data_IF_154081133352
#
_entry.id   IF_154081133352
#
_cell.length_a   1.000
_cell.length_b   1.000
_cell.length_c   1.000
_cell.angle_alpha   90.00
_cell.angle_beta   90.00
_cell.angle_gamma   90.00
#
_symmetry.space_group_name_H-M   'P 1'
#
loop_
_entity.id
_entity.type
_entity.pdbx_description
1 polymer ?
#
# COMPACT_ATOMS: atom_id res chain seq x y z
N UNK A 1 -7.34 -9.99 -18.93
CA UNK A 1 -6.99 -11.31 -17.25
C UNK A 1 -7.24 -10.39 -16.34
N UNK A 2 -8.50 -10.55 -15.31
CA UNK A 2 -8.50 -9.89 -13.89
C UNK A 2 -7.38 -9.92 -13.74
N UNK A 3 -6.42 -9.06 -12.55
CA UNK A 3 -6.13 -8.75 -11.97
C UNK A 3 -6.30 -9.95 -10.50
N UNK A 4 -6.00 -11.09 -10.75
CA UNK A 4 -6.16 -11.94 -9.74
C UNK A 4 -4.82 -12.25 -8.51
N UNK A 5 -4.36 -11.03 -8.74
CA UNK A 5 -3.63 -10.62 -7.07
C UNK A 5 -3.91 -10.19 -6.62
N UNK A 6 -4.28 -9.74 -5.71
CA UNK A 6 -4.81 -8.57 -4.22
C UNK A 6 -3.91 -7.17 -4.59
N UNK A 7 -2.39 -7.56 -4.61
CA UNK A 7 -2.03 -6.15 -4.39
C UNK A 7 -1.45 -5.69 -5.71
N UNK A 8 -1.21 -6.48 -6.90
CA UNK A 8 -1.33 -5.62 -8.12
C UNK A 8 -2.84 -5.09 -8.06
N UNK A 9 -4.07 -5.70 -8.66
CA UNK A 9 -5.39 -4.77 -8.34
C UNK A 9 -5.48 -3.61 -7.61
N UNK A 10 -4.70 -3.50 -6.06
CA UNK A 10 -5.10 -2.74 -4.89
C UNK A 10 -4.01 -1.64 -5.62
N UNK A 11 -3.23 -1.92 -6.09
CA UNK A 11 -2.14 -0.56 -6.61
C UNK A 11 -2.45 -0.19 -8.21
N UNK A 12 -3.35 -0.88 -8.86
CA UNK A 12 -4.04 -0.45 -10.23
C UNK A 12 -5.03 0.55 -10.37
N UNK A 13 -5.92 0.31 -8.83
CA UNK A 13 -6.92 1.22 -8.43
C UNK A 13 -6.51 2.26 -7.67
N UNK A 14 -5.23 2.17 -6.79
CA UNK A 14 -4.27 3.12 -5.88
C UNK A 14 -3.82 4.37 -7.17
N UNK A 15 -3.29 3.56 -7.96
CA UNK A 15 -2.46 4.62 -9.49
C UNK A 15 -3.77 5.02 -10.09
N UNK A 16 -4.96 4.67 -10.67
CA UNK A 16 -5.97 5.48 -11.34
C UNK A 16 -6.01 6.29 -10.37
N UNK A 17 -6.95 6.20 -8.69
CA UNK A 17 -7.02 7.64 -7.79
C UNK A 17 -5.85 8.85 -8.26
N UNK A 18 -4.44 8.69 -8.10
CA UNK A 18 -3.74 9.50 -8.05
C UNK A 18 -3.36 10.63 -8.81
N UNK A 19 -2.73 11.82 -8.87
CA UNK A 19 -2.79 12.75 -10.04
C UNK A 19 -1.63 13.27 -9.46
N UNK A 20 -0.86 13.80 -10.89
CA UNK A 20 0.38 14.99 -10.60
C UNK A 20 1.44 14.03 -11.76
N UNK A 21 2.61 14.14 -11.45
CA UNK A 21 3.77 14.36 -12.08
C UNK A 21 4.06 12.74 -12.22
N UNK A 22 3.77 12.25 -13.46
CA UNK A 22 3.77 10.75 -13.57
C UNK A 22 5.26 9.51 -12.93
N UNK A 23 6.43 10.36 -13.16
CA UNK A 23 7.53 9.77 -12.62
C UNK A 23 7.79 10.02 -10.96
N UNK A 24 6.72 10.56 -10.13
CA UNK A 24 6.88 10.90 -8.78
C UNK A 24 5.45 10.17 -8.69
N UNK A 25 4.57 9.98 -9.21
CA UNK A 25 3.39 8.81 -8.88
C UNK A 25 4.00 7.36 -9.20
N UNK A 26 4.53 7.01 -10.51
CA UNK A 26 5.18 5.31 -10.57
C UNK A 26 6.24 5.52 -9.14
N UNK A 27 7.05 6.08 -8.81
CA UNK A 27 8.02 6.05 -7.80
C UNK A 27 7.26 5.14 -6.03
N UNK A 28 6.14 6.51 -6.11
CA UNK A 28 5.84 6.31 -4.87
C UNK A 28 4.32 4.91 -5.18
N UNK A 29 3.72 5.01 -6.23
CA UNK A 29 3.23 3.48 -6.49
C UNK A 29 4.30 2.08 -6.29
N UNK A 30 5.52 2.08 -6.88
CA UNK A 30 6.10 1.42 -6.02
C UNK A 30 6.45 0.90 -4.84
N UNK A 31 6.94 2.10 -4.14
CA UNK A 31 6.97 2.17 -2.78
C UNK A 31 6.05 1.25 -1.73
N UNK A 32 4.58 1.63 -2.11
CA UNK A 32 3.73 0.72 -1.73
C UNK A 32 3.17 -0.21 -1.81
N UNK A 33 3.76 -0.77 -3.21
CA UNK A 33 3.53 -2.14 -3.53
C UNK A 33 4.46 -2.65 -3.30
N UNK A 34 5.84 -2.21 -2.57
CA UNK A 34 7.11 -3.09 -1.95
C UNK A 34 6.89 -3.42 -0.25
N UNK A 35 6.38 -2.33 0.08
CA UNK A 35 5.92 -2.32 1.48
C UNK A 35 4.32 -3.15 1.63
N UNK A 36 3.48 -3.37 0.68
CA UNK A 36 2.26 -4.26 0.46
C UNK A 36 3.21 -5.46 0.30
N UNK A 37 4.09 -6.49 -0.21
CA UNK A 37 4.91 -7.14 -0.63
C UNK A 37 5.54 -7.96 0.67
N UNK A 38 5.97 -6.49 1.75
CA UNK A 38 6.77 -7.00 2.71
C UNK A 38 5.78 -7.29 3.87
N UNK A 39 4.71 -6.99 3.84
CA UNK A 39 3.62 -7.27 4.69
C UNK A 39 2.76 -8.58 4.31
N UNK A 40 3.03 -8.86 3.26
CA UNK A 40 2.17 -10.08 2.50
C UNK A 40 3.25 -11.82 2.75
N UNK A 41 4.61 -10.93 2.87
CA UNK A 41 5.61 -11.94 3.37
C UNK A 41 5.90 -12.06 5.19
N UNK A 42 5.58 -11.24 5.76
CA UNK A 42 5.64 -11.03 7.20
C UNK A 42 3.90 -12.23 7.35
N UNK A 43 3.48 -12.08 6.90
CA UNK A 43 1.69 -13.06 7.06
C UNK A 43 2.06 -14.28 6.64
N UNK A 44 2.95 -14.88 5.79
CA UNK A 44 2.97 -16.27 5.57
C UNK A 44 4.61 -16.82 6.10
N UNK A 45 5.33 -15.65 6.73
CA UNK A 45 6.13 -16.41 7.64
C UNK A 45 5.45 -16.55 9.15
N UNK A 46 4.21 -15.96 9.23
CA UNK A 46 3.45 -16.13 10.44
C UNK A 46 2.44 -17.35 10.03
N UNK A 47 2.27 -18.30 8.86
CA UNK A 47 1.72 -19.05 8.59
C UNK A 47 1.11 -19.13 7.67
N UNK A 48 -0.14 -18.18 7.15
CA UNK A 48 -0.72 -17.96 6.16
C UNK A 48 -0.41 -18.25 4.95
N UNK A 49 -1.10 -18.54 3.85
CA UNK A 49 -0.59 -18.52 2.42
C UNK A 49 -0.64 -17.57 1.80
N UNK A 50 -0.19 -17.61 0.19
CA UNK A 50 -0.03 -16.53 -0.35
C UNK A 50 -1.16 -15.73 -0.28
N UNK A 51 -2.02 -16.21 -1.09
CA UNK A 51 -3.27 -15.58 -1.60
C UNK A 51 -4.18 -14.92 -0.08
N UNK A 52 -4.14 -15.61 1.25
CA UNK A 52 -4.60 -15.06 2.12
C UNK A 52 -4.29 -13.82 2.72
N UNK A 53 -2.39 -14.06 2.53
CA UNK A 53 -1.54 -12.82 3.23
C UNK A 53 -1.79 -11.94 2.45
N UNK A 54 -1.68 -11.57 1.01
CA UNK A 54 -1.85 -10.60 0.28
C UNK A 54 -2.82 -10.19 0.84
N UNK A 55 -4.50 -10.75 0.75
CA UNK A 55 -5.70 -10.35 1.23
C UNK A 55 -5.33 -9.52 2.07
N UNK A 56 -4.63 -10.14 3.52
CA UNK A 56 -4.49 -9.53 4.65
C UNK A 56 -3.70 -8.58 4.55
N UNK A 57 -3.11 -7.86 3.88
CA UNK A 57 -1.69 -6.93 3.43
C UNK A 57 -2.59 -5.88 3.24
N UNK A 58 -3.73 -6.09 2.53
CA UNK A 58 -4.29 -4.81 1.56
C UNK A 58 -5.58 -4.56 2.28
N UNK A 59 -6.22 -5.09 3.21
CA UNK A 59 -7.09 -4.90 4.41
C UNK A 59 -6.41 -4.20 5.42
N UNK A 60 -5.01 -4.57 5.54
CA UNK A 60 -4.64 -3.65 7.19
C UNK A 60 -4.12 -2.42 6.67
N UNK A 61 -3.67 -2.51 4.86
CA UNK A 61 -3.63 -1.24 4.65
C UNK A 61 -4.54 0.03 4.45
N UNK A 62 -5.54 -0.20 3.91
CA UNK A 62 -6.72 -0.04 3.78
C UNK A 62 -7.48 0.37 2.61
N UNK A 63 -8.47 1.09 2.73
CA UNK A 63 -9.33 1.28 1.12
C UNK A 63 -8.39 2.26 0.22
N UNK A 64 -8.43 2.38 -1.03
CA UNK A 64 -8.12 3.52 -1.71
C UNK A 64 -8.35 4.70 -1.50
N UNK A 65 -10.53 5.02 -1.03
CA UNK A 65 -10.55 6.33 -0.71
C UNK A 65 -10.34 6.50 0.79
N UNK A 66 -9.37 5.58 1.55
CA UNK A 66 -8.76 6.73 2.92
C UNK A 66 -7.24 6.78 2.59
N UNK A 67 -6.56 6.10 1.92
CA UNK A 67 -5.32 6.40 1.61
C UNK A 67 -4.97 7.57 0.56
N UNK A 68 -5.82 7.50 -0.71
CA UNK A 68 -5.40 8.13 -1.95
C UNK A 68 -5.23 9.73 -1.65
N UNK A 69 -6.24 10.08 -0.46
CA UNK A 69 -5.81 11.74 -0.06
C UNK A 69 -4.36 12.16 0.74
N UNK A 70 -4.25 11.46 1.81
CA UNK A 70 -2.35 11.61 2.26
C UNK A 70 -1.65 11.64 1.22
N UNK A 71 -1.76 10.60 0.45
CA UNK A 71 -0.76 10.29 -0.96
C UNK A 71 -0.65 11.16 -1.89
N UNK A 72 -1.78 11.63 -2.27
CA UNK A 72 -2.19 12.79 -3.28
C UNK A 72 -1.32 14.27 -2.53
N UNK A 73 -1.88 14.54 -1.43
CA UNK A 73 -0.93 15.15 -0.29
C UNK A 73 1.12 15.62 0.04
N UNK A 74 1.40 13.97 -0.41
CA UNK A 74 2.81 13.64 -0.44
C UNK A 74 3.15 14.21 -1.72
N UNK A 75 2.40 13.64 -3.01
CA UNK A 75 2.67 14.15 -4.30
C UNK A 75 2.85 15.37 -4.30
N UNK A 76 1.81 16.04 -3.75
CA UNK A 76 1.93 17.43 -3.69
C UNK A 76 3.37 18.36 -2.94
N UNK A 77 3.32 17.96 -2.21
CA UNK A 77 4.62 18.12 -1.26
C UNK A 77 5.62 17.82 -1.83
N UNK A 78 5.95 16.66 -2.54
CA UNK A 78 7.25 16.19 -2.95
C UNK A 78 7.84 17.32 -4.59
N UNK A 79 6.25 18.06 -5.01
CA UNK A 79 7.03 18.85 -6.08
C UNK A 79 6.92 20.05 -5.31
N UNK A 80 7.16 20.17 -4.21
CA UNK A 80 7.75 21.32 -3.74
C UNK A 80 9.25 21.09 -2.87
N UNK A 81 9.03 20.01 -2.03
CA UNK A 81 10.44 19.59 -1.52
C UNK A 81 10.07 18.08 -0.97
N UNK A 82 11.68 17.03 -1.64
CA UNK A 82 11.35 15.66 -1.47
C UNK A 82 11.65 15.71 0.00
N UNK A 83 10.15 14.62 0.44
CA UNK A 83 10.34 14.21 1.69
C UNK A 83 9.72 13.64 2.03
N UNK A 84 9.01 12.32 2.54
CA UNK A 84 9.59 11.51 2.85
C UNK A 84 8.63 9.80 3.77
N UNK A 85 9.31 8.50 3.42
CA UNK A 85 8.48 7.51 3.53
C UNK A 85 7.23 7.67 5.05
N UNK A 86 6.42 6.71 3.94
CA UNK A 86 5.23 6.23 5.21
C UNK A 86 6.12 4.77 5.64
N UNK A 87 5.74 5.00 6.98
CA UNK A 87 5.77 4.12 7.95
C UNK A 87 4.40 3.63 8.34
N UNK A 88 3.46 2.69 7.83
CA UNK A 88 2.93 1.75 8.43
C UNK A 88 3.38 1.30 9.40
N UNK A 89 3.66 1.36 10.58
CA UNK A 89 3.90 0.69 11.58
C UNK A 89 2.60 0.48 12.80
N UNK A 90 2.13 -0.60 12.19
CA UNK A 90 0.61 -1.39 13.06
C UNK A 90 1.33 -2.39 13.85
N UNK A 91 1.38 -1.79 15.34
CA UNK A 91 1.49 -2.65 16.14
C UNK A 91 0.38 -4.13 16.71
N UNK A 92 1.06 -4.85 17.09
CA UNK A 92 0.56 -6.42 17.18
C UNK A 92 -1.30 -5.38 18.33
N UNK A 93 -2.20 -5.57 17.96
CA UNK A 93 -3.76 -5.30 19.02
C UNK A 93 -4.14 -6.49 19.04
N UNK A 94 -3.36 -7.16 20.43
CA UNK A 94 -4.11 -8.16 21.34
C UNK A 94 -5.07 -7.17 22.08
N UNK A 95 -6.49 -7.72 22.07
CA UNK A 95 -7.30 -7.83 23.52
C UNK A 95 -7.92 -9.06 23.63
N UNK A 96 -7.68 -9.79 24.68
CA UNK A 96 -8.05 -11.24 24.84
C UNK A 96 -9.30 -11.31 24.72
N UNK A 97 -9.98 -12.74 25.04
CA UNK A 97 -11.06 -13.23 25.80
C UNK A 97 -10.55 -14.44 25.66
#
# INVERSE_FOLDING_TARGET
MPIDDPIDGYVAELSRALHGPRRAKRDLIAEVRDGLIDAAEAYQAAGLDRPEAERRAVAEFGTVGEIAPGLQEELAAATGQRLGALLFLSAPRSPGT
#
